data_IF_141073052508
#
_entry.id   IF_141073052508
#
_cell.length_a   1.000
_cell.length_b   1.000
_cell.length_c   1.000
_cell.angle_alpha   90.00
_cell.angle_beta   90.00
_cell.angle_gamma   90.00
#
_symmetry.space_group_name_H-M   'P 1'
#
loop_
_entity.id
_entity.type
_entity.pdbx_description
1 polymer ?
#
# COMPACT_ATOMS: atom_id res chain seq x y z
N UNK A 1 20.58 7.66 6.52
CA UNK A 1 19.33 7.75 7.81
C UNK A 1 19.19 9.11 7.89
N UNK A 2 17.49 9.27 8.17
CA UNK A 2 16.63 10.36 9.00
C UNK A 2 15.66 9.47 9.41
N UNK A 3 15.51 10.27 10.53
CA UNK A 3 15.14 9.71 11.81
C UNK A 3 13.53 10.23 11.99
N UNK A 4 12.79 10.88 11.25
CA UNK A 4 11.54 11.78 11.24
C UNK A 4 10.55 11.05 10.50
N UNK A 5 10.41 9.80 9.94
CA UNK A 5 9.20 9.48 9.42
C UNK A 5 8.07 9.32 10.49
N UNK A 6 6.95 9.62 10.11
CA UNK A 6 6.09 10.35 10.25
C UNK A 6 5.71 10.49 11.55
N UNK A 7 6.84 11.77 12.02
CA UNK A 7 6.87 12.00 13.51
C UNK A 7 6.86 10.64 14.89
N UNK A 8 7.86 9.99 14.48
CA UNK A 8 7.83 8.99 15.52
C UNK A 8 6.46 7.62 15.84
N UNK A 9 5.42 8.14 14.63
CA UNK A 9 4.47 7.45 14.95
C UNK A 9 4.46 6.27 14.24
N UNK A 10 3.68 4.78 14.49
CA UNK A 10 3.46 4.11 13.18
C UNK A 10 2.63 4.58 12.01
N UNK A 11 2.86 3.87 11.11
CA UNK A 11 2.58 4.38 9.92
C UNK A 11 1.66 3.41 9.69
N UNK A 12 0.15 3.33 9.23
CA UNK A 12 -0.80 2.33 8.90
C UNK A 12 -0.94 2.17 7.37
N UNK A 13 -0.46 0.82 7.19
CA UNK A 13 -0.22 0.32 5.68
C UNK A 13 -1.43 -0.73 5.14
N UNK A 14 -1.85 -0.38 4.46
CA UNK A 14 -3.22 -1.37 3.56
C UNK A 14 -2.66 -1.77 2.31
N UNK A 15 -2.25 -2.83 2.09
CA UNK A 15 -2.00 -3.60 0.80
C UNK A 15 -3.37 -4.19 0.53
N UNK A 16 -3.38 -4.14 -0.94
CA UNK A 16 -5.54 -3.67 -1.56
C UNK A 16 -5.43 -4.25 -2.53
N UNK A 17 -5.88 -5.78 -2.76
CA UNK A 17 -6.17 -6.45 -4.28
C UNK A 17 -7.35 -5.50 -4.48
N UNK A 18 -7.32 -5.21 -6.03
CA UNK A 18 -8.76 -5.01 -6.63
C UNK A 18 -8.76 -5.92 -7.91
N UNK A 19 -10.20 -6.55 -6.97
CA UNK A 19 -10.89 -7.27 -8.54
C UNK A 19 -11.00 -6.28 -10.04
N UNK A 20 -11.76 -5.38 -9.92
CA UNK A 20 -12.33 -5.04 -10.96
C UNK A 20 -11.52 -3.68 -11.58
N UNK A 21 -11.68 -3.37 -13.05
CA UNK A 21 -10.62 -1.76 -13.52
C UNK A 21 -11.25 -0.38 -12.91
N UNK A 22 -12.80 -0.84 -12.80
CA UNK A 22 -13.57 0.25 -12.24
C UNK A 22 -13.09 1.07 -10.89
N UNK A 23 -13.38 -0.14 -9.61
CA UNK A 23 -13.01 0.20 -8.82
C UNK A 23 -11.56 0.69 -8.75
N UNK A 24 -10.65 0.25 -9.20
CA UNK A 24 -9.06 0.07 -9.32
C UNK A 24 -8.91 1.53 -9.26
N UNK A 25 -9.77 2.33 -10.42
CA UNK A 25 -9.37 3.53 -10.98
C UNK A 25 -10.15 4.62 -10.18
N UNK A 26 -11.26 4.27 -9.39
CA UNK A 26 -11.65 5.00 -8.57
C UNK A 26 -10.55 4.99 -7.15
N UNK A 27 -9.80 3.81 -6.79
CA UNK A 27 -9.03 4.04 -5.69
C UNK A 27 -7.77 4.39 -6.45
N UNK A 28 -7.54 4.73 -7.26
CA UNK A 28 -6.06 5.33 -7.83
C UNK A 28 -6.54 6.98 -7.78
N UNK A 29 -7.42 7.56 -8.05
CA UNK A 29 -7.70 9.19 -7.30
C UNK A 29 -8.02 9.63 -5.89
N UNK A 30 -8.30 8.33 -5.07
CA UNK A 30 -8.38 8.17 -3.33
C UNK A 30 -7.13 8.82 -3.20
N UNK A 31 -7.13 10.22 -2.03
CA UNK A 31 -6.42 10.06 -1.39
C UNK A 31 -5.86 9.04 -0.39
N UNK A 32 -5.03 8.59 0.36
CA UNK A 32 -5.08 7.37 1.96
C UNK A 32 -5.67 8.04 2.64
N UNK A 33 -5.61 9.24 3.20
CA UNK A 33 -6.69 9.42 4.41
C UNK A 33 -8.09 9.46 4.73
N UNK A 34 -8.33 9.64 3.10
CA UNK A 34 -9.86 9.67 2.56
C UNK A 34 -9.89 7.45 2.66
N UNK A 35 -9.16 7.15 1.89
CA UNK A 35 -8.72 5.64 2.02
C UNK A 35 -9.33 5.28 3.69
N UNK A 36 -8.23 5.32 4.45
CA UNK A 36 -8.30 5.09 5.91
C UNK A 36 -9.56 5.34 6.54
N UNK A 37 -10.53 6.32 6.09
CA UNK A 37 -11.59 6.65 6.67
C UNK A 37 -12.86 6.55 6.04
N UNK A 38 -12.36 4.87 5.37
CA UNK A 38 -13.77 4.79 4.72
C UNK A 38 -13.40 3.30 4.34
N UNK A 39 -12.57 2.76 4.41
CA UNK A 39 -12.37 1.57 3.78
C UNK A 39 -13.10 0.37 4.56
N UNK A 40 -13.48 0.81 6.22
CA UNK A 40 -14.53 -0.76 5.92
C UNK A 40 -15.95 -0.64 5.40
N UNK A 41 -16.46 0.44 4.98
CA UNK A 41 -17.56 0.82 3.86
C UNK A 41 -17.18 0.41 2.93
N UNK A 42 -15.63 0.64 2.26
CA UNK A 42 -16.04 0.01 0.98
C UNK A 42 -15.53 -1.45 0.66
N UNK A 43 -14.86 -1.75 2.08
CA UNK A 43 -15.04 -3.15 2.08
C UNK A 43 -15.95 -3.93 1.97
N UNK A 44 -17.22 -3.24 2.93
CA UNK A 44 -18.35 -3.74 2.94
C UNK A 44 -19.38 -3.58 1.70
N UNK A 45 -19.15 -2.80 0.72
CA UNK A 45 -19.79 -2.91 -0.55
C UNK A 45 -19.15 -3.12 -1.33
N UNK A 46 -18.06 -3.61 -1.41
CA UNK A 46 -17.28 -4.53 -2.97
C UNK A 46 -16.44 -5.89 -1.71
N UNK A 47 -17.64 -6.39 -1.35
CA UNK A 47 -16.42 -7.45 -0.52
C UNK A 47 -16.32 -8.82 -1.71
N UNK A 48 -16.36 -9.18 -2.60
CA UNK A 48 -15.76 -9.86 -3.65
C UNK A 48 -14.51 -9.51 -4.33
N UNK A 49 -14.26 -8.00 -4.79
CA UNK A 49 -13.90 -7.32 -5.10
C UNK A 49 -12.14 -6.31 -4.58
N UNK A 50 -12.46 -6.99 -3.44
CA UNK A 50 -11.29 -5.52 -2.15
C UNK A 50 -11.08 -7.07 -1.26
N UNK A 51 -9.71 -7.29 -0.97
CA UNK A 51 -8.78 -7.78 -0.06
C UNK A 51 -7.67 -6.80 0.25
N UNK A 52 -7.91 -6.73 1.63
CA UNK A 52 -7.18 -5.79 2.16
C UNK A 52 -6.52 -6.75 3.39
N UNK A 53 -4.45 -6.05 3.09
CA UNK A 53 -3.82 -6.84 4.37
C UNK A 53 -3.26 -5.50 4.98
N UNK A 54 -3.47 -5.64 6.58
CA UNK A 54 -2.85 -4.42 7.29
C UNK A 54 -1.46 -4.81 7.90
N UNK A 55 -0.92 -3.40 7.64
CA UNK A 55 0.33 -3.67 8.90
C UNK A 55 0.73 -2.15 9.48
N UNK A 56 1.44 -2.50 10.60
CA UNK A 56 1.80 -1.66 11.36
C UNK A 56 3.04 -1.37 11.15
N UNK A 57 3.61 -0.14 10.34
CA UNK A 57 5.33 0.02 9.84
C UNK A 57 5.93 0.85 10.98
N UNK A 58 6.51 0.89 11.64
CA UNK A 58 7.20 1.66 12.67
C UNK A 58 8.72 2.31 11.89
N UNK A 59 8.95 4.00 11.74
CA UNK A 59 9.93 4.19 11.49
C UNK A 59 11.32 3.63 11.29
N UNK A 60 12.26 3.78 9.99
CA UNK A 60 13.31 2.79 10.38
C UNK A 60 13.20 0.98 10.84
N UNK A 61 12.24 0.53 10.39
CA UNK A 61 11.43 -1.04 10.31
C UNK A 61 11.91 -1.25 9.11
N UNK A 62 12.76 -2.42 8.86
CA UNK A 62 12.43 -3.05 8.04
C UNK A 62 11.43 -4.26 7.82
N UNK A 63 10.20 -4.31 6.96
CA UNK A 63 9.56 -5.63 6.86
C UNK A 63 10.19 -6.84 5.72
N UNK A 64 10.48 -7.82 6.58
CA UNK A 64 10.98 -8.65 5.62
C UNK A 64 9.95 -9.43 4.41
N UNK A 65 10.17 -9.58 3.08
CA UNK A 65 9.28 -9.45 1.90
C UNK A 65 8.69 -10.97 2.98
N UNK A 66 7.07 -10.73 3.18
CA UNK A 66 6.34 -11.92 3.19
C UNK A 66 5.98 -12.47 1.57
N UNK A 67 5.67 -13.39 1.35
CA UNK A 67 5.16 -14.18 0.49
C UNK A 67 4.20 -12.95 0.15
N UNK A 68 3.96 -12.40 -1.29
CA UNK A 68 2.73 -11.35 -1.64
C UNK A 68 1.11 -11.94 -1.39
N UNK A 69 0.61 -11.15 -0.49
CA UNK A 69 -0.53 -11.99 0.50
C UNK A 69 -1.52 -12.36 -0.40
N UNK A 70 -1.37 -12.41 -2.02
CA UNK A 70 -2.88 -12.42 -3.10
C UNK A 70 -2.13 -13.21 -3.73
N UNK A 71 -0.79 -13.98 -3.70
CA UNK A 71 -0.94 -14.88 -4.79
C UNK A 71 -1.59 -15.88 -5.40
N UNK A 72 -2.06 -15.46 -6.86
CA UNK A 72 -3.01 -16.98 -6.98
C UNK A 72 -4.69 -16.39 -7.74
N UNK A 73 -4.63 -15.16 -6.83
CA UNK A 73 -5.70 -14.25 -6.77
C UNK A 73 -5.81 -13.12 -8.63
N UNK A 74 -6.60 -13.89 -9.14
CA UNK A 74 -7.55 -12.59 -10.18
C UNK A 74 -8.09 -11.12 -9.64
N UNK A 75 -6.99 -9.91 -10.35
CA UNK A 75 -7.48 -8.93 -10.01
C UNK A 75 -7.03 -8.14 -11.30
N UNK A 76 -7.31 -6.82 -11.09
CA UNK A 76 -7.02 -5.46 -11.88
C UNK A 76 -6.24 -5.07 -11.41
N UNK A 77 -5.56 -5.28 -9.76
CA UNK A 77 -4.59 -4.91 -9.85
C UNK A 77 -3.67 -4.66 -8.01
N UNK A 78 -3.24 -3.88 -7.89
CA UNK A 78 -2.67 -4.19 -5.97
C UNK A 78 -2.54 -2.54 -5.50
N UNK A 79 -3.02 -2.18 -5.16
CA UNK A 79 -2.79 -0.58 -4.31
C UNK A 79 -1.99 -0.72 -2.89
N UNK A 80 -0.98 -0.25 -2.97
CA UNK A 80 -0.65 0.19 -1.48
C UNK A 80 -0.76 1.46 -0.75
N UNK A 81 -1.24 1.45 0.32
CA UNK A 81 -1.93 3.60 0.90
C UNK A 81 -0.99 3.19 1.91
N UNK A 82 -0.32 4.07 2.57
CA UNK A 82 -0.09 4.83 3.84
C UNK A 82 -0.14 5.78 4.62
N UNK A 83 -0.65 5.68 5.60
CA UNK A 83 -1.35 6.84 6.24
C UNK A 83 -0.63 7.89 7.26
N UNK A 84 0.07 8.40 6.25
CA UNK A 84 0.92 10.10 6.47
C UNK A 84 -0.12 10.99 7.15
N UNK A 85 0.55 11.30 8.29
CA UNK A 85 -0.54 12.77 8.44
C UNK A 85 -0.28 14.10 7.69
N UNK A 86 0.58 13.83 6.43
CA UNK A 86 0.57 14.80 5.61
C UNK A 86 -0.61 15.16 4.46
N UNK A 87 -0.84 16.14 4.01
CA UNK A 87 -1.66 15.76 2.96
C UNK A 87 -1.07 15.33 1.17
N UNK A 88 -1.87 14.29 0.84
CA UNK A 88 -0.71 13.74 -0.09
C UNK A 88 -1.88 12.78 -0.73
N UNK A 89 -1.29 12.04 -1.48
CA UNK A 89 -1.70 11.03 -2.80
C UNK A 89 -1.37 9.24 -1.84
N UNK A 90 -0.10 9.30 -1.07
CA UNK A 90 0.84 8.36 -0.32
C UNK A 90 0.06 7.05 -0.60
N UNK A 91 -0.10 6.59 -1.79
CA UNK A 91 -0.28 5.09 -1.92
C UNK A 91 0.84 5.12 -3.52
N UNK A 92 0.70 3.55 -3.80
CA UNK A 92 1.77 3.19 -5.16
C UNK A 92 0.91 2.06 -5.63
N UNK A 93 0.72 1.97 -7.00
CA UNK A 93 0.72 0.64 -7.70
C UNK A 93 1.47 -0.30 -7.94
N UNK A 94 1.12 -1.51 -6.94
CA UNK A 94 2.12 -2.67 -7.57
C UNK A 94 2.37 -3.69 -8.94
N UNK A 95 1.39 -3.54 -9.75
CA UNK A 95 0.92 -3.96 -11.20
C UNK A 95 1.58 -3.35 -11.89
N UNK A 96 2.71 -3.85 -12.41
CA UNK A 96 3.35 -2.97 -13.07
C UNK A 96 5.05 -2.53 -12.27
N UNK A 97 5.50 -2.64 -11.43
CA UNK A 97 6.76 -2.93 -10.93
C UNK A 97 7.36 -3.71 -11.05
N UNK A 98 8.79 -4.06 -10.44
CA UNK A 98 9.61 -5.18 -10.43
C UNK A 98 9.24 -6.02 -9.79
N UNK A 99 9.55 -7.82 -10.35
CA UNK A 99 9.24 -8.39 -9.86
C UNK A 99 10.05 -9.00 -8.59
N UNK A 100 10.59 -8.35 -7.66
CA UNK A 100 11.07 -7.60 -6.54
C UNK A 100 10.88 -6.96 -5.52
N UNK A 101 9.55 -6.11 -6.20
CA UNK A 101 9.89 -4.65 -5.54
C UNK A 101 9.81 -4.95 -3.79
N UNK A 102 10.77 -3.42 -3.50
CA UNK A 102 10.44 -3.35 -2.32
C UNK A 102 10.07 -2.01 -1.71
N UNK A 103 8.58 -1.91 -0.89
CA UNK A 103 8.07 -0.82 -0.60
C UNK A 103 8.92 0.15 -0.33
N UNK A 104 9.19 1.35 0.15
CA UNK A 104 10.47 2.42 0.87
C UNK A 104 9.37 3.33 1.50
N UNK A 105 9.43 3.60 2.99
CA UNK A 105 8.68 4.44 3.82
C UNK A 105 9.55 5.44 4.10
N UNK A 106 9.55 6.64 3.11
CA UNK A 106 10.16 7.43 3.80
C UNK A 106 9.23 8.68 4.56
N UNK A 107 9.80 9.80 4.78
CA UNK A 107 9.79 10.54 5.75
C UNK A 107 7.95 10.85 5.71
N UNK A 108 7.60 11.32 4.81
CA UNK A 108 6.34 12.17 4.17
C UNK A 108 5.53 11.30 2.79
N UNK A 109 6.63 10.24 2.23
CA UNK A 109 6.81 9.32 0.80
C UNK A 109 6.49 8.24 0.81
N UNK A 110 6.35 7.40 -0.23
CA UNK A 110 6.53 6.44 -0.42
C UNK A 110 6.93 5.81 -1.25
N UNK A 111 7.81 4.94 -1.92
CA UNK A 111 8.18 4.65 -2.79
C UNK A 111 8.85 3.26 -3.26
N UNK A 112 7.90 2.74 -4.51
CA UNK A 112 8.14 1.44 -4.92
C UNK A 112 9.75 1.39 -5.79
N UNK A 113 10.46 0.76 -5.10
CA UNK A 113 11.51 0.66 -5.68
C UNK A 113 12.10 -0.80 -5.86
N UNK A 114 13.09 -1.41 -7.14
CA UNK A 114 13.89 -2.49 -7.32
C UNK A 114 14.23 -2.99 -5.79
N UNK A 115 14.17 -4.21 -5.63
CA UNK A 115 14.78 -5.09 -4.32
C UNK A 115 15.89 -5.52 -5.35
N UNK A 116 17.29 -5.60 -4.16
CA UNK A 116 18.55 -6.18 -4.71
C UNK A 116 17.98 -7.59 -5.26
N UNK A 117 18.48 -7.57 -6.50
CA UNK A 117 18.37 -8.74 -7.40
C UNK A 117 19.22 -9.92 -7.01
N UNK A 118 18.57 -11.38 -7.09
CA UNK A 118 19.44 -12.18 -6.68
C UNK A 118 20.75 -12.65 -7.63
N UNK A 119 21.71 -12.27 -7.21
CA UNK A 119 23.24 -12.23 -7.74
C UNK A 119 23.59 -14.37 -7.73
#
# INVERSE_FOLDING_TARGET
MTAQANLDTPIAVDAVLVGNAQLLDMLLGLPSAKWFAQREQLRRDHPKDLNVVSYEVVPGQMIPAAPFAFKGQRAAGVLVFADYQTPGAHRVRLDGGPANAVLLLGDQDLQLRSGPGKQ
#
